data_IF_338749566091
#
_entry.id   IF_338749566091
#
_cell.length_a   1.000
_cell.length_b   1.000
_cell.length_c   1.000
_cell.angle_alpha   90.00
_cell.angle_beta   90.00
_cell.angle_gamma   90.00
#
_symmetry.space_group_name_H-M   'P 1'
#
loop_
_entity.id
_entity.type
_entity.pdbx_description
1 polymer ?
#
# COMPACT_ATOMS: atom_id res chain seq x y z
N UNK A 1 -6.89 -4.69 5.15
CA UNK A 1 -8.01 -4.17 5.73
C UNK A 1 -8.83 -5.23 6.69
N UNK A 2 -9.36 -6.28 5.78
CA UNK A 2 -10.29 -6.96 6.35
C UNK A 2 -9.23 -7.91 7.30
N UNK A 3 -8.14 -8.74 7.01
CA UNK A 3 -7.66 -9.64 8.03
C UNK A 3 -7.32 -8.59 8.91
N UNK A 4 -6.69 -7.47 9.23
CA UNK A 4 -6.90 -6.64 9.82
C UNK A 4 -7.36 -6.47 11.28
N UNK A 5 -9.07 -6.08 10.86
CA UNK A 5 -9.94 -6.17 11.60
C UNK A 5 -10.57 -7.50 12.34
N UNK A 6 -10.02 -8.39 12.24
CA UNK A 6 -10.22 -9.91 12.62
C UNK A 6 -8.90 -9.56 14.07
N UNK A 7 -7.75 -9.31 13.73
CA UNK A 7 -6.65 -9.29 14.74
C UNK A 7 -6.75 -7.72 15.77
N UNK A 8 -7.60 -6.57 15.50
CA UNK A 8 -8.02 -5.59 16.48
C UNK A 8 -8.35 -5.34 17.20
N UNK A 9 -7.74 -4.65 18.53
CA UNK A 9 -8.06 -4.90 19.95
C UNK A 9 -9.29 -4.52 20.37
N UNK A 10 -9.74 -3.07 19.89
CA UNK A 10 -10.88 -2.39 20.08
C UNK A 10 -11.90 -2.63 19.12
N UNK A 11 -13.29 -3.15 19.83
CA UNK A 11 -14.44 -3.17 18.64
C UNK A 11 -14.68 -1.77 17.97
N UNK A 12 -14.32 -0.40 18.14
CA UNK A 12 -14.00 0.09 17.14
C UNK A 12 -13.24 0.53 16.38
N UNK A 13 -12.22 0.09 16.48
CA UNK A 13 -11.28 -0.37 15.31
C UNK A 13 -11.63 -1.36 14.04
N UNK A 14 -12.40 -2.90 14.55
CA UNK A 14 -13.03 -3.53 14.12
C UNK A 14 -14.00 -2.96 13.28
N UNK A 15 -14.99 -2.15 13.65
CA UNK A 15 -16.01 -1.58 12.83
C UNK A 15 -15.42 -0.64 11.67
N UNK A 16 -14.37 0.13 12.10
CA UNK A 16 -13.82 1.16 11.31
C UNK A 16 -12.66 0.50 10.06
N UNK A 17 -11.92 -0.59 10.64
CA UNK A 17 -11.32 -1.43 9.51
C UNK A 17 -12.21 -2.47 8.31
N UNK A 18 -13.39 -2.67 9.15
CA UNK A 18 -14.90 -3.37 8.53
C UNK A 18 -15.06 -2.43 7.35
N UNK A 19 -14.97 -1.39 7.60
CA UNK A 19 -16.06 0.00 6.54
C UNK A 19 -15.24 0.60 5.65
N UNK A 20 -13.80 0.43 6.29
CA UNK A 20 -12.74 0.86 5.05
C UNK A 20 -12.18 -0.28 3.98
N UNK A 21 -12.16 -1.53 4.98
CA UNK A 21 -12.04 -2.67 3.50
C UNK A 21 -13.29 -2.92 2.54
N UNK A 22 -14.56 -2.66 3.20
CA UNK A 22 -15.65 -2.40 1.86
C UNK A 22 -15.30 -1.42 0.87
N UNK A 23 -14.60 -0.18 1.55
CA UNK A 23 -14.29 1.05 0.54
C UNK A 23 -13.64 0.46 -0.98
N UNK A 24 -12.57 -0.22 -0.40
CA UNK A 24 -10.99 -0.87 -0.87
C UNK A 24 -11.98 -2.30 -1.89
N UNK A 25 -12.85 -2.67 -1.72
CA UNK A 25 -13.64 -3.51 -2.15
C UNK A 25 -14.59 -2.85 -3.22
N UNK A 26 -15.04 -2.39 -3.02
CA UNK A 26 -15.96 -1.34 -3.77
C UNK A 26 -15.19 -0.58 -5.41
N UNK A 27 -14.06 0.32 -4.75
CA UNK A 27 -12.74 0.50 -5.85
C UNK A 27 -12.22 -0.66 -6.75
N UNK A 28 -12.03 -1.78 -5.97
CA UNK A 28 -11.72 -3.03 -6.94
C UNK A 28 -12.75 -3.52 -8.02
N UNK A 29 -14.02 -2.94 -7.54
CA UNK A 29 -15.49 -3.98 -8.25
C UNK A 29 -15.12 -2.45 -9.72
N UNK A 30 -15.27 -0.78 -9.61
CA UNK A 30 -14.76 -0.26 -10.35
C UNK A 30 -14.26 -0.02 -11.25
N UNK A 31 -12.76 -0.59 -11.07
CA UNK A 31 -11.51 -1.16 -11.66
C UNK A 31 -11.64 -2.15 -12.89
N UNK A 32 -12.55 -3.47 -12.04
CA UNK A 32 -12.62 -4.41 -12.54
C UNK A 32 -13.88 -4.48 -13.68
N UNK A 33 -14.71 -3.20 -13.60
CA UNK A 33 -15.37 -3.06 -14.68
C UNK A 33 -15.24 -2.37 -15.55
N UNK A 34 -14.24 -1.58 -15.66
CA UNK A 34 -13.38 -0.73 -16.54
C UNK A 34 -12.43 -1.57 -17.06
N UNK A 35 -11.70 -2.44 -16.35
CA UNK A 35 -11.13 -3.39 -17.34
C UNK A 35 -11.86 -4.31 -18.27
N UNK A 36 -13.00 -5.02 -17.74
CA UNK A 36 -13.81 -5.95 -18.53
C UNK A 36 -14.36 -4.73 -20.06
N UNK A 37 -14.66 -3.23 -19.66
CA UNK A 37 -15.20 -2.80 -20.89
C UNK A 37 -13.69 -2.43 -21.87
N UNK A 38 -12.60 -2.54 -21.79
CA UNK A 38 -11.68 -3.08 -22.72
C UNK A 38 -11.37 -4.40 -22.92
N UNK A 39 -11.90 -5.06 -22.79
CA UNK A 39 -11.54 -6.67 -23.25
C UNK A 39 -11.35 -7.18 -22.53
N UNK A 40 -10.53 -6.82 -21.11
CA UNK A 40 -9.46 -7.93 -20.27
C UNK A 40 -10.31 -8.31 -18.70
N UNK A 41 -9.62 -9.59 -18.59
CA UNK A 41 -10.23 -10.19 -17.06
C UNK A 41 -9.74 -9.88 -16.25
N UNK A 42 -10.45 -9.27 -14.84
CA UNK A 42 -8.92 -8.79 -13.85
C UNK A 42 -8.74 -9.78 -13.23
N UNK A 43 -9.76 -10.73 -12.95
CA UNK A 43 -8.75 -11.91 -12.08
C UNK A 43 -8.23 -12.92 -12.65
N UNK A 44 -8.05 -12.86 -14.08
CA UNK A 44 -6.18 -13.04 -14.74
C UNK A 44 -5.33 -11.91 -14.58
N UNK A 45 -5.51 -11.16 -14.63
CA UNK A 45 -4.54 -10.02 -14.28
C UNK A 45 -4.24 -9.89 -12.80
N UNK A 46 -4.91 -10.24 -11.89
CA UNK A 46 -4.83 -10.53 -10.53
C UNK A 46 -3.62 -11.41 -10.35
N UNK A 47 -4.15 -13.01 -11.31
CA UNK A 47 -3.18 -14.20 -11.00
C UNK A 47 -2.03 -14.16 -11.76
N UNK A 48 -1.79 -13.15 -12.83
CA UNK A 48 -0.36 -12.70 -13.10
C UNK A 48 0.26 -12.56 -11.87
N UNK A 49 -0.03 -11.18 -11.44
CA UNK A 49 0.50 -10.45 -9.78
C UNK A 49 0.42 -11.03 -9.22
N UNK A 50 -0.02 -12.37 -8.74
CA UNK A 50 -0.53 -12.74 -7.23
C UNK A 50 0.94 -13.43 -6.75
N UNK A 51 1.80 -14.00 -7.50
CA UNK A 51 3.39 -14.39 -6.77
C UNK A 51 3.84 -13.46 -6.29
N UNK A 52 3.87 -12.23 -7.04
CA UNK A 52 4.65 -10.87 -6.19
C UNK A 52 4.05 -10.72 -5.21
N UNK A 53 3.17 -10.53 -4.91
CA UNK A 53 1.86 -9.54 -3.43
C UNK A 53 2.02 -11.13 -2.50
N UNK A 54 2.35 -12.40 -3.02
CA UNK A 54 2.30 -13.72 -1.91
C UNK A 54 3.84 -13.58 -1.14
N UNK A 55 5.19 -13.46 -2.20
CA UNK A 55 6.05 -13.69 -1.28
C UNK A 55 6.18 -12.21 -0.51
N UNK A 56 5.83 -11.24 -1.45
CA UNK A 56 5.91 -10.04 -0.33
C UNK A 56 5.10 -10.27 1.13
N UNK A 57 3.94 -11.08 0.91
CA UNK A 57 2.98 -11.20 2.57
C UNK A 57 3.87 -12.10 3.04
N UNK A 58 4.82 -13.19 3.06
CA UNK A 58 5.22 -14.39 3.89
C UNK A 58 6.82 -13.49 4.12
N UNK A 59 7.69 -12.79 3.27
CA UNK A 59 8.49 -12.12 3.97
C UNK A 59 8.28 -10.93 5.13
N UNK A 60 6.51 -10.49 5.06
CA UNK A 60 6.27 -9.56 5.35
C UNK A 60 5.31 -9.79 6.80
N UNK A 61 5.35 -10.89 7.17
CA UNK A 61 4.04 -11.41 8.34
C UNK A 61 4.32 -10.48 9.53
N UNK A 62 3.58 -10.01 10.00
CA UNK A 62 3.43 -9.23 11.32
C UNK A 62 3.25 -9.95 12.53
N UNK A 63 4.19 -9.66 13.29
CA UNK A 63 4.09 -10.50 14.93
C UNK A 63 2.44 -10.14 15.43
N UNK A 64 1.99 -8.87 15.34
CA UNK A 64 0.69 -8.61 16.14
C UNK A 64 0.29 -7.71 15.55
N UNK A 65 -0.89 -6.82 16.40
CA UNK A 65 -1.83 -5.66 15.99
C UNK A 65 -0.73 -4.26 15.62
N UNK A 66 0.14 -4.09 15.97
CA UNK A 66 0.59 -2.84 15.63
C UNK A 66 1.99 -3.06 14.21
N UNK A 67 2.37 -4.42 14.16
CA UNK A 67 2.82 -4.42 13.00
C UNK A 67 2.34 -4.31 11.33
N UNK A 68 0.46 -4.92 12.50
CA UNK A 68 -0.10 -5.13 10.73
C UNK A 68 -0.50 -3.91 10.28
N UNK A 69 -0.74 -2.62 11.23
CA UNK A 69 -0.94 -1.40 10.89
C UNK A 69 0.14 -0.61 10.31
N UNK A 70 1.35 -1.14 10.50
CA UNK A 70 2.50 0.03 10.49
C UNK A 70 2.89 -1.09 8.84
N UNK A 71 2.55 -2.55 8.84
CA UNK A 71 2.76 -2.85 7.36
C UNK A 71 1.89 -2.48 6.18
N UNK A 72 0.57 -1.87 6.33
CA UNK A 72 -0.43 -1.16 5.77
C UNK A 72 -0.08 -0.23 5.19
N UNK A 73 0.51 0.59 6.26
CA UNK A 73 0.72 2.16 6.40
C UNK A 73 2.13 2.22 5.27
N UNK A 74 2.84 1.47 5.29
CA UNK A 74 4.07 1.70 4.71
C UNK A 74 3.72 1.01 3.37
N UNK A 75 3.33 -0.03 2.66
CA UNK A 75 2.89 -0.61 1.61
C UNK A 75 2.00 0.40 0.88
N UNK A 76 0.82 0.80 1.46
CA UNK A 76 -0.38 1.62 1.17
C UNK A 76 0.75 2.62 0.36
N UNK A 77 1.53 3.64 1.42
CA UNK A 77 2.28 4.55 1.14
C UNK A 77 3.53 4.56 -0.25
N UNK A 78 4.06 3.57 -0.02
CA UNK A 78 5.25 3.12 -1.32
C UNK A 78 4.21 2.53 -2.65
N UNK A 79 3.52 2.23 -2.39
CA UNK A 79 2.91 1.34 -3.68
C UNK A 79 1.89 2.42 -4.06
N UNK A 80 1.66 3.23 -3.72
CA UNK A 80 1.01 4.51 -4.22
C UNK A 80 1.80 5.17 -4.70
N UNK A 81 2.68 5.66 -4.35
CA UNK A 81 4.19 6.64 -5.26
C UNK A 81 4.21 5.66 -6.56
N UNK A 82 4.56 4.58 -6.40
CA UNK A 82 4.71 4.15 -7.30
C UNK A 82 3.80 4.02 -8.62
N UNK A 83 2.34 3.06 -8.20
CA UNK A 83 1.27 3.29 -9.22
C UNK A 83 1.14 5.01 -9.59
N UNK A 84 1.46 6.04 -8.76
CA UNK A 84 1.17 7.54 -9.42
C UNK A 84 2.20 7.67 -10.60
N UNK A 85 3.36 7.07 -10.67
CA UNK A 85 4.41 6.87 -11.79
C UNK A 85 3.97 6.22 -13.09
N UNK A 86 3.25 5.23 -12.79
CA UNK A 86 2.73 4.71 -13.86
C UNK A 86 1.25 4.86 -14.41
N UNK A 87 0.73 5.78 -13.37
CA UNK A 87 -0.89 6.10 -13.86
C UNK A 87 -0.85 7.25 -14.99
N UNK A 88 0.15 7.80 -14.84
CA UNK A 88 0.59 8.90 -16.00
C UNK A 88 0.37 8.23 -17.77
N UNK A 89 0.58 7.25 -18.12
CA UNK A 89 0.38 6.64 -19.14
C UNK A 89 -0.65 6.22 -19.40
N UNK A 90 -2.05 6.45 -18.78
CA UNK A 90 -3.34 5.32 -18.70
C UNK A 90 -4.02 6.81 -19.46
N UNK A 91 -4.58 6.67 -20.45
CA UNK A 91 -5.73 7.44 -21.38
C UNK A 91 -7.11 7.25 -20.34
N UNK A 92 -8.00 8.60 -21.20
CA UNK A 92 -9.28 8.75 -20.06
C UNK A 92 -10.01 7.44 -20.47
N UNK A 93 -10.93 6.74 -20.07
CA UNK A 93 -11.42 7.72 -18.25
C UNK A 93 -10.39 6.62 -17.29
N UNK A 94 -9.59 5.80 -17.63
CA UNK A 94 -8.63 4.54 -16.64
C UNK A 94 -8.18 5.77 -16.07
N UNK A 95 -7.47 6.64 -16.37
CA UNK A 95 -6.80 7.80 -15.33
C UNK A 95 -7.27 8.62 -14.66
N UNK A 96 -8.64 9.46 -14.83
CA UNK A 96 -9.56 9.42 -14.02
C UNK A 96 -9.82 8.61 -12.96
N UNK A 97 -10.25 7.55 -13.22
CA UNK A 97 -10.73 5.90 -12.12
C UNK A 97 -9.63 5.92 -11.34
N UNK A 98 -8.21 5.65 -11.88
CA UNK A 98 -7.46 5.44 -10.77
C UNK A 98 -6.42 6.63 -10.04
N UNK A 99 -6.82 8.07 -10.73
CA UNK A 99 -6.16 9.10 -9.72
C UNK A 99 -7.29 9.05 -8.38
N UNK A 100 -8.64 9.14 -8.37
CA UNK A 100 -9.58 9.19 -8.01
C UNK A 100 -9.48 7.90 -6.75
N UNK A 101 -9.08 6.60 -6.82
CA UNK A 101 -8.97 6.03 -6.38
C UNK A 101 -7.22 5.91 -5.56
N UNK A 102 -6.97 6.79 -5.73
CA UNK A 102 -5.00 6.88 -5.52
C UNK A 102 -5.06 8.11 -4.71
N UNK A 103 -5.59 8.92 -4.89
CA UNK A 103 -6.33 10.29 -3.86
C UNK A 103 -7.12 9.70 -2.47
N UNK A 104 -7.69 8.54 -2.56
CA UNK A 104 -8.69 8.28 -1.37
C UNK A 104 -7.54 7.85 0.08
N UNK A 105 -7.55 8.94 0.82
CA UNK A 105 -6.20 8.66 1.92
C UNK A 105 -7.22 8.77 2.98
N UNK A 106 -8.87 7.92 3.02
CA UNK A 106 -9.04 7.36 4.39
C UNK A 106 -8.58 6.26 5.23
N UNK A 107 -8.10 5.43 4.34
CA UNK A 107 -7.47 4.12 5.15
C UNK A 107 -5.99 4.62 5.72
N UNK A 108 -5.41 5.35 4.93
CA UNK A 108 -3.65 5.77 5.38
C UNK A 108 -4.08 6.88 6.35
N UNK A 109 -4.94 7.39 6.66
CA UNK A 109 -5.03 8.77 7.44
C UNK A 109 -5.69 7.73 8.91
N UNK A 110 -6.73 6.97 8.77
CA UNK A 110 -6.98 6.05 9.69
C UNK A 110 -5.83 5.55 10.58
N UNK A 111 -4.95 4.68 10.18
CA UNK A 111 -3.99 4.20 10.01
C UNK A 111 -2.45 5.11 10.49
N UNK A 112 -2.42 5.84 10.21
CA UNK A 112 -1.32 6.79 10.41
C UNK A 112 -1.89 7.36 12.04
N UNK A 113 -2.98 8.08 12.00
CA UNK A 113 -3.53 8.71 13.46
C UNK A 113 -3.16 7.52 14.45
N UNK A 114 -3.50 6.51 14.27
CA UNK A 114 -3.44 5.09 15.29
C UNK A 114 -2.17 5.08 15.54
N UNK A 115 -1.28 4.59 14.19
CA UNK A 115 -0.07 3.93 15.04
C UNK A 115 1.03 5.69 15.66
N UNK A 116 0.61 6.83 15.36
CA UNK A 116 1.30 8.35 15.93
C UNK A 116 0.66 8.18 17.67
N UNK A 117 -0.39 7.84 17.58
CA UNK A 117 -1.02 7.60 19.38
C UNK A 117 -0.38 6.80 19.69
N UNK A 118 -0.01 5.77 19.33
CA UNK A 118 -0.02 3.91 19.55
C UNK A 118 1.58 4.59 20.58
N UNK A 119 2.39 5.04 19.37
CA UNK A 119 3.78 5.37 19.19
C UNK A 119 4.43 6.31 20.23
N UNK A 120 3.49 7.39 20.39
CA UNK A 120 4.05 8.38 21.22
C UNK A 120 3.51 8.40 23.08
N UNK A 121 2.98 6.96 22.89
CA UNK A 121 2.48 6.44 24.46
C UNK A 121 3.25 4.88 25.03
N UNK A 122 4.11 4.71 23.95
CA UNK A 122 5.11 3.93 24.03
C UNK A 122 6.39 3.96 23.55
N UNK A 123 7.31 4.32 23.86
CA UNK A 123 8.78 4.36 22.91
C UNK A 123 9.25 2.67 22.74
N UNK A 124 9.42 1.75 23.36
CA UNK A 124 9.39 0.89 23.10
C UNK A 124 9.17 0.05 22.04
N UNK A 125 7.65 0.40 21.84
CA UNK A 125 6.87 0.20 20.51
C UNK A 125 7.60 1.00 19.40
N UNK A 126 7.67 2.32 19.35
CA UNK A 126 8.44 3.12 18.69
C UNK A 126 9.25 2.25 18.01
N UNK A 127 10.14 1.94 18.84
CA UNK A 127 11.40 1.88 18.72
C UNK A 127 11.42 -0.01 17.84
N UNK A 128 10.41 -0.63 18.06
CA UNK A 128 10.47 -1.95 17.24
C UNK A 128 9.71 -1.56 15.87
N UNK A 129 9.03 -0.56 16.03
CA UNK A 129 8.29 -0.09 14.64
C UNK A 129 9.17 0.51 13.60
N UNK A 130 9.88 1.30 13.79
CA UNK A 130 11.16 1.57 13.30
C UNK A 130 11.79 0.73 12.97
N UNK A 131 12.38 -0.52 13.81
CA UNK A 131 13.14 -1.60 12.63
C UNK A 131 12.63 -2.41 11.92
N UNK A 132 10.79 -2.47 11.87
CA UNK A 132 9.92 -3.17 10.97
C UNK A 132 9.54 -2.49 9.87
N UNK A 133 9.63 -1.10 9.91
CA UNK A 133 9.48 -0.37 9.25
C UNK A 133 10.71 -0.30 8.04
N UNK A 134 11.65 -0.15 8.57
CA UNK A 134 13.35 -0.31 7.63
C UNK A 134 13.23 -1.86 6.86
N UNK A 135 12.69 -3.08 7.25
CA UNK A 135 12.16 -4.29 6.93
C UNK A 135 11.76 -4.29 5.48
N UNK A 136 10.34 -3.70 6.29
CA UNK A 136 9.00 -3.27 5.00
C UNK A 136 9.27 -3.05 3.65
N UNK A 137 10.39 -1.66 3.90
CA UNK A 137 11.17 -0.73 2.98
C UNK A 137 12.00 -1.76 2.12
N UNK A 138 12.64 -2.21 2.48
CA UNK A 138 13.97 -3.36 1.62
C UNK A 138 12.58 -4.25 0.85
N UNK A 139 11.64 -5.05 1.69
CA UNK A 139 11.10 -5.89 1.31
C UNK A 139 10.18 -5.28 -0.39
N UNK A 140 9.70 -4.42 -0.09
CA UNK A 140 8.98 -3.44 -1.10
C UNK A 140 9.59 -2.74 -2.10
N UNK A 141 10.88 -2.25 -1.90
CA UNK A 141 11.09 -1.42 -2.63
C UNK A 141 11.70 -1.88 -4.19
N UNK A 142 12.30 -3.10 -3.73
CA UNK A 142 12.50 -3.77 -4.97
C UNK A 142 11.58 -4.72 -5.46
N UNK A 143 10.75 -5.16 -4.99
CA UNK A 143 9.36 -6.42 -5.45
C UNK A 143 8.36 -4.81 -6.35
N UNK A 144 8.26 -3.81 -5.72
CA UNK A 144 7.82 -2.37 -6.60
C UNK A 144 8.15 -2.28 -7.58
N UNK A 145 9.76 -1.90 -8.15
CA UNK A 145 10.63 -1.91 -8.78
C UNK A 145 10.13 -3.04 -10.25
N UNK A 146 9.95 -4.28 -9.46
CA UNK A 146 9.79 -5.66 -10.58
C UNK A 146 8.70 -5.67 -11.16
N UNK A 147 7.45 -5.53 -10.21
CA UNK A 147 6.28 -5.65 -10.04
C UNK A 147 6.09 -4.07 -11.97
N UNK A 148 6.63 -2.85 -11.49
CA UNK A 148 6.18 -1.90 -12.29
C UNK A 148 7.07 -2.10 -13.55
N UNK A 149 8.13 -2.62 -13.94
CA UNK A 149 8.76 -3.13 -14.88
C UNK A 149 8.73 -4.44 -15.62
N UNK A 150 7.29 -5.38 -15.13
CA UNK A 150 6.96 -6.66 -15.78
C UNK A 150 6.49 -5.88 -16.97
N UNK A 151 6.90 -7.09 -17.80
CA UNK A 151 6.86 -6.54 -19.37
C UNK A 151 5.21 -6.30 -19.92
N UNK A 152 4.46 -7.05 -19.12
CA UNK A 152 2.72 -7.14 -18.98
C UNK A 152 2.51 -5.80 -19.18
N UNK A 153 2.77 -4.88 -17.86
CA UNK A 153 2.29 -3.51 -18.17
C UNK A 153 3.25 -2.53 -19.07
N UNK A 154 4.31 -2.59 -19.96
CA UNK A 154 4.69 -1.78 -20.75
C UNK A 154 5.15 -0.66 -20.41
N UNK A 155 5.58 -0.52 -18.87
CA UNK A 155 6.01 0.80 -18.56
C UNK A 155 7.77 0.74 -18.44
N UNK A 156 7.99 2.12 -18.99
CA UNK A 156 9.76 2.45 -19.41
C UNK A 156 10.24 2.09 -18.05
N UNK A 157 11.21 1.33 -17.40
CA UNK A 157 12.41 0.66 -16.61
C UNK A 157 12.93 1.99 -15.88
N UNK A 158 13.55 2.78 -17.15
CA UNK A 158 14.35 4.24 -17.11
C UNK A 158 13.29 4.91 -16.07
N UNK A 159 11.91 5.20 -16.10
CA UNK A 159 11.28 6.21 -15.57
C UNK A 159 10.73 5.36 -14.19
N UNK A 160 10.58 4.00 -14.00
CA UNK A 160 10.98 3.52 -12.76
C UNK A 160 11.86 3.47 -11.82
N UNK A 161 12.50 3.57 -12.33
CA UNK A 161 13.94 3.67 -11.57
C UNK A 161 14.00 5.42 -11.70
N UNK A 162 14.24 6.51 -11.83
CA UNK A 162 14.00 7.42 -11.81
C UNK A 162 13.17 7.87 -10.69
N UNK A 163 11.95 7.18 -9.88
CA UNK A 163 11.06 7.31 -9.32
C UNK A 163 11.73 7.28 -7.91
N UNK A 164 12.13 6.06 -7.78
CA UNK A 164 12.90 5.02 -6.66
C UNK A 164 13.44 6.33 -5.42
N UNK A 165 14.03 7.75 -6.11
CA UNK A 165 14.60 8.55 -5.33
C UNK A 165 13.55 9.33 -4.37
N UNK A 166 12.17 9.49 -5.17
CA UNK A 166 11.07 10.04 -4.87
C UNK A 166 10.63 9.65 -3.61
N UNK A 167 9.89 8.32 -4.36
CA UNK A 167 9.88 7.44 -3.53
C UNK A 167 9.89 6.82 -2.04
N UNK A 168 11.52 6.69 -1.90
CA UNK A 168 12.40 6.80 -0.92
C UNK A 168 12.18 8.11 0.08
N UNK A 169 12.83 9.18 -0.69
CA UNK A 169 12.49 10.58 0.33
C UNK A 169 10.83 10.68 0.93
N UNK A 170 9.63 10.42 0.26
CA UNK A 170 8.30 10.13 0.66
C UNK A 170 8.61 9.33 1.81
N UNK A 171 8.33 8.08 1.36
CA UNK A 171 8.98 7.11 2.90
C UNK A 171 9.51 7.76 3.83
N UNK A 172 10.63 8.68 4.06
CA UNK A 172 10.82 8.91 4.94
C UNK A 172 10.34 10.42 5.77
N UNK A 173 9.77 11.06 4.92
CA UNK A 173 8.83 11.85 5.50
C UNK A 173 7.46 11.07 6.11
N UNK A 174 6.88 10.23 5.46
CA UNK A 174 5.93 9.30 6.00
C UNK A 174 6.28 8.86 7.63
N UNK A 175 7.51 7.86 7.82
CA UNK A 175 8.07 7.95 9.07
C UNK A 175 8.18 8.90 10.29
N UNK A 176 8.83 10.28 9.66
CA UNK A 176 8.88 11.13 10.78
C UNK A 176 7.98 12.04 10.77
N UNK A 177 6.88 12.30 10.19
CA UNK A 177 4.97 12.84 10.48
C UNK A 177 4.94 11.32 11.40
N UNK A 178 5.33 10.08 11.80
CA UNK A 178 4.97 9.32 12.71
C UNK A 178 5.48 9.02 14.26
N UNK A 179 6.69 10.43 14.31
CA UNK A 179 7.51 10.40 14.99
C UNK A 179 8.96 9.47 15.15
N UNK A 180 8.67 9.05 13.99
CA UNK A 180 9.79 7.10 13.94
C UNK A 180 10.73 8.15 12.60
N UNK A 181 12.00 7.20 13.50
CA UNK A 181 13.21 7.58 12.36
C UNK A 181 13.28 6.17 11.26
N UNK A 182 13.23 6.68 9.59
CA UNK A 182 13.48 5.83 8.74
C UNK A 182 15.18 5.11 8.87
#
# INVERSE_FOLDING_TARGET
>A
MATNATTAVHMDDKVTLARLASLSFANFEELSQHISRLGQDAVELCQHFEPTFTVLAERTRPRDWHESLMKGFVFDGIMNDFYRTAVDELSEPGYSLAITILDDTRATDYVRNRLTADVAADTQLASRLALWGRKLVAETLGRGRNLLTDPFLGIDEERVVASIPAVTANHSKRMSALGLVA
#
